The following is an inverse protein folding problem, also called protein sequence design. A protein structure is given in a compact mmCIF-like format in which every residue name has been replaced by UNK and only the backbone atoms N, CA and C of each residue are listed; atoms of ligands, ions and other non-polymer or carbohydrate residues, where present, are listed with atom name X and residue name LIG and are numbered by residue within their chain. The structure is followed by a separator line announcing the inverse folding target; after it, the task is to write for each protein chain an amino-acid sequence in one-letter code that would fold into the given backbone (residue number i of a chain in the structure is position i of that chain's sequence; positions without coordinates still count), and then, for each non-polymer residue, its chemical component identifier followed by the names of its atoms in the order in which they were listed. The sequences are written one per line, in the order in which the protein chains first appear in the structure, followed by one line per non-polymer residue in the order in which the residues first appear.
data_IF_514547580760
#
_entry.id   IF_514547580760
#
_cell.length_a   1.000
_cell.length_b   1.000
_cell.length_c   1.000
_cell.angle_alpha   90.00
_cell.angle_beta   90.00
_cell.angle_gamma   90.00
#
_symmetry.space_group_name_H-M   'P 1'
#
loop_
_entity.id
_entity.type
_entity.pdbx_description
1 polymer ?
#
# COMPACT_ATOMS: atom_id res chain seq x y z
N UNK A 1 10.04 -16.19 5.44
CA UNK A 1 9.81 -14.88 4.50
C UNK A 1 10.53 -13.78 4.77
N UNK A 2 11.55 -13.10 4.15
CA UNK A 2 11.99 -11.68 4.57
C UNK A 2 11.61 -10.82 3.81
N UNK A 3 10.72 -9.57 4.84
CA UNK A 3 9.56 -8.93 4.43
C UNK A 3 10.49 -7.50 4.89
N UNK A 4 11.36 -6.91 3.73
CA UNK A 4 12.29 -5.57 3.84
C UNK A 4 11.50 -4.50 3.17
N UNK A 5 11.63 -3.12 4.11
CA UNK A 5 11.16 -1.67 3.60
C UNK A 5 9.89 -1.29 4.08
N UNK A 6 10.19 0.18 4.66
CA UNK A 6 8.82 0.59 4.68
C UNK A 6 8.61 1.81 3.51
N UNK A 7 7.75 1.42 2.79
CA UNK A 7 7.81 2.85 1.71
C UNK A 7 7.17 3.65 1.78
N UNK A 8 7.35 4.50 1.35
CA UNK A 8 6.36 5.55 1.65
C UNK A 8 5.61 5.85 0.33
N UNK A 9 4.38 6.59 0.12
CA UNK A 9 3.43 6.93 -0.91
C UNK A 9 4.18 7.43 -2.02
N UNK A 10 5.27 7.85 -2.33
CA UNK A 10 6.38 8.98 -3.18
C UNK A 10 7.18 7.83 -3.79
N UNK A 11 7.57 6.51 -2.67
CA UNK A 11 8.08 5.36 -3.03
C UNK A 11 7.88 4.46 -4.09
N UNK A 12 6.21 4.08 -3.59
CA UNK A 12 5.26 3.61 -3.76
C UNK A 12 5.00 3.77 -5.56
N UNK A 13 5.20 5.41 -6.03
CA UNK A 13 4.83 6.07 -6.82
C UNK A 13 5.73 6.19 -7.73
N UNK A 14 6.91 6.04 -7.04
CA UNK A 14 8.37 6.15 -8.28
C UNK A 14 8.47 4.84 -8.94
N UNK A 15 8.29 3.07 -7.77
CA UNK A 15 7.93 2.10 -8.18
C UNK A 15 7.36 1.26 -9.31
N UNK A 16 6.01 1.56 -8.66
CA UNK A 16 5.23 1.53 -9.40
C UNK A 16 4.70 2.23 -10.86
N UNK A 17 5.74 3.11 -11.12
CA UNK A 17 5.47 4.54 -12.27
C UNK A 17 4.02 4.56 -12.46
N UNK A 18 3.50 5.11 -11.73
CA UNK A 18 1.96 5.92 -11.53
C UNK A 18 1.46 6.68 -10.63
N UNK A 19 0.89 7.51 -10.55
CA UNK A 19 0.45 8.55 -9.36
C UNK A 19 -0.64 8.36 -9.22
N UNK A 20 -0.72 8.02 -7.85
CA UNK A 20 -1.97 7.42 -6.87
C UNK A 20 -2.71 9.07 -6.93
N UNK A 21 -4.20 8.76 -6.47
CA UNK A 21 -5.16 9.93 -6.90
C UNK A 21 -4.48 10.37 -5.75
N UNK A 22 -5.13 12.01 -5.51
CA UNK A 22 -4.77 12.94 -4.57
C UNK A 22 -5.80 12.21 -3.08
N UNK A 23 -6.82 12.38 -3.36
CA UNK A 23 -7.97 11.27 -2.30
C UNK A 23 -7.19 9.99 -1.71
N UNK A 24 -6.97 9.19 -2.77
CA UNK A 24 -6.19 7.88 -1.92
C UNK A 24 -4.84 8.70 -1.03
N UNK A 25 -3.87 9.01 -1.46
CA UNK A 25 -2.85 9.77 -0.85
C UNK A 25 -2.96 10.30 0.82
N UNK A 26 -4.44 11.47 0.26
CA UNK A 26 -4.41 11.69 1.63
C UNK A 26 -5.05 11.02 2.87
N UNK A 27 -5.60 9.75 2.37
CA UNK A 27 -6.23 8.59 2.61
C UNK A 27 -5.11 7.65 3.57
N UNK A 28 -4.43 7.81 2.72
CA UNK A 28 -2.88 7.02 2.93
C UNK A 28 -1.99 7.18 3.57
N UNK A 29 -1.79 8.64 4.04
CA UNK A 29 -0.46 9.67 4.52
C UNK A 29 -0.92 9.66 6.25
N UNK A 30 -2.09 9.78 6.40
CA UNK A 30 -2.43 9.34 8.05
C UNK A 30 -3.04 7.94 8.41
N UNK A 31 -2.94 7.10 7.82
CA UNK A 31 -2.94 5.59 7.85
C UNK A 31 -1.34 4.85 7.91
N UNK A 32 -0.71 5.91 8.05
CA UNK A 32 0.70 4.67 7.46
C UNK A 32 1.26 4.42 8.99
N UNK A 33 1.49 3.41 8.83
CA UNK A 33 1.86 2.40 10.17
C UNK A 33 3.67 1.95 9.98
N UNK A 34 4.47 2.79 10.31
CA UNK A 34 6.01 2.66 9.55
C UNK A 34 6.27 1.13 10.26
N UNK A 35 5.95 0.52 11.54
CA UNK A 35 5.98 -0.47 12.20
C UNK A 35 5.20 -1.38 11.52
N UNK A 36 5.90 -2.59 10.41
CA UNK A 36 5.64 -3.83 10.00
C UNK A 36 4.67 -4.97 10.85
N UNK A 37 4.63 -4.81 12.29
CA UNK A 37 4.11 -5.73 13.28
C UNK A 37 2.83 -5.25 13.64
N UNK A 38 1.75 -6.44 13.70
CA UNK A 38 0.26 -5.54 14.25
C UNK A 38 0.22 -4.44 13.35
N UNK A 39 -0.16 -4.17 12.58
CA UNK A 39 -1.07 -3.18 11.52
C UNK A 39 -2.41 -3.35 12.02
N UNK A 40 -2.53 -1.64 12.78
CA UNK A 40 -3.72 -1.47 13.26
C UNK A 40 -4.83 -1.12 12.26
N UNK A 41 -6.48 -1.98 12.34
CA UNK A 41 -7.37 -1.61 11.69
C UNK A 41 -7.18 0.01 11.34
N UNK A 42 -7.43 0.11 9.93
CA UNK A 42 -7.17 1.78 9.55
C UNK A 42 -5.66 1.58 9.09
N UNK A 43 -5.26 1.31 9.63
CA UNK A 43 -3.84 1.76 9.27
C UNK A 43 -2.86 0.29 7.98
N UNK A 44 -1.94 0.76 7.33
CA UNK A 44 -1.39 -0.11 6.68
C UNK A 44 0.08 0.24 6.55
N UNK A 45 0.95 -0.61 6.08
CA UNK A 45 2.05 -0.27 6.18
C UNK A 45 2.67 -0.91 4.74
N UNK A 46 3.78 -1.20 4.08
CA UNK A 46 4.36 -1.32 2.67
C UNK A 46 5.73 -1.35 2.29
N UNK A 47 5.99 -2.79 2.50
CA UNK A 47 7.34 -3.51 2.07
C UNK A 47 7.78 -3.26 0.57
N UNK A 48 9.39 -2.88 0.92
CA UNK A 48 9.68 -3.13 -0.76
C UNK A 48 10.02 -4.19 -1.14
N UNK A 49 10.69 -5.33 -0.07
CA UNK A 49 11.04 -6.66 -0.98
C UNK A 49 9.85 -7.58 -0.22
N UNK A 50 9.24 -8.47 -0.30
CA UNK A 50 8.53 -7.87 -1.98
C UNK A 50 7.91 -6.68 -1.79
N UNK A 51 7.36 -6.21 -3.24
CA UNK A 51 6.31 -4.95 -3.03
C UNK A 51 5.18 -5.09 -2.97
N UNK A 52 4.55 -4.93 -1.55
CA UNK A 52 3.62 -5.76 -0.73
C UNK A 52 3.20 -4.45 -0.04
N UNK A 53 1.51 -3.85 -0.46
CA UNK A 53 1.14 -2.98 0.64
C UNK A 53 0.02 -4.23 1.82
N UNK A 54 0.55 -4.13 3.00
CA UNK A 54 -0.63 -4.69 4.14
C UNK A 54 -1.37 -3.81 4.68
N UNK A 55 -2.50 -3.73 4.89
CA UNK A 55 -3.41 -3.36 5.39
C UNK A 55 -3.63 -4.09 6.72
N UNK A 56 -4.00 -3.47 8.01
CA UNK A 56 -4.57 -4.05 9.09
C UNK A 56 -6.04 -4.34 9.23
N UNK A 57 -6.73 -3.87 8.29
CA UNK A 57 -8.32 -4.49 7.80
C UNK A 57 -8.27 -4.14 6.08
N UNK A 58 -9.23 -5.27 6.17
CA UNK A 58 -10.09 -5.74 5.01
C UNK A 58 -11.01 -4.60 4.10
N UNK A 59 -11.64 -3.56 4.77
CA UNK A 59 -12.01 -2.42 4.17
C UNK A 59 -11.16 -1.82 3.43
N UNK A 60 -9.79 -1.22 4.68
CA UNK A 60 -8.87 -0.17 4.13
C UNK A 60 -8.17 -1.05 2.57
N UNK A 61 -8.10 -2.21 2.75
CA UNK A 61 -7.56 -2.95 1.34
C UNK A 61 -8.09 -2.91 1.02
N UNK A 62 -9.77 -2.58 0.75
CA UNK A 62 -11.12 -2.93 -0.24
C UNK A 62 -10.81 -1.43 -1.07
N UNK A 63 -10.67 -0.43 -0.22
CA UNK A 63 -10.62 1.17 -0.49
C UNK A 63 -9.44 1.34 -0.89
N UNK A 64 -8.06 0.90 -0.68
CA UNK A 64 -6.95 0.93 -1.76
C UNK A 64 -7.15 0.01 -3.01
N UNK A 65 -7.18 -1.54 -3.05
CA UNK A 65 -7.93 -1.68 -4.10
C UNK A 65 -8.72 -0.91 -5.16
N UNK A 66 -9.68 -0.37 -4.84
CA UNK A 66 -10.45 0.06 -5.52
C UNK A 66 -9.81 1.52 -6.40
N UNK A 67 -9.22 2.19 -5.73
CA UNK A 67 -8.19 3.42 -5.92
C UNK A 67 -7.44 3.01 -7.23
N UNK A 68 -6.60 1.57 -6.95
CA UNK A 68 -5.48 1.12 -7.55
C UNK A 68 -5.63 -0.24 -9.07
N UNK A 69 -6.76 -0.51 -8.49
CA UNK A 69 -7.67 -1.16 -9.57
C UNK A 69 -7.66 -0.80 -11.01
N UNK A 70 -8.29 0.49 -10.99
CA UNK A 70 -8.22 1.52 -12.70
C UNK A 70 -7.12 1.65 -13.17
N UNK A 71 -5.52 1.41 -12.01
CA UNK A 71 -4.60 2.32 -12.77
C UNK A 71 -3.52 0.94 -12.44
N UNK A 72 -4.09 -0.70 -11.76
CA UNK A 72 -3.02 -1.69 -12.02
C UNK A 72 -2.22 -1.82 -13.61
N UNK A 73 -3.36 -1.67 -14.69
CA UNK A 73 -2.94 -1.54 -16.12
C UNK A 73 -1.41 -0.76 -16.33
N UNK A 74 -1.58 0.44 -15.81
CA UNK A 74 0.02 1.24 -15.70
C UNK A 74 1.22 1.10 -15.15
N UNK A 75 0.83 0.08 -13.96
CA UNK A 75 1.96 -0.54 -12.98
C UNK A 75 3.16 -0.85 -13.63
N UNK A 76 4.35 -0.46 -13.42
CA UNK A 76 5.43 -0.95 -14.08
C UNK A 76 5.82 -2.43 -13.25
N UNK A 77 5.33 -2.59 -12.36
CA UNK A 77 5.65 -3.63 -11.23
C UNK A 77 4.22 -4.08 -10.43
N UNK A 78 3.89 -5.51 -10.07
CA UNK A 78 2.70 -5.86 -9.56
C UNK A 78 2.71 -5.52 -8.47
N UNK A 79 2.12 -4.68 -7.35
CA UNK A 79 1.71 -4.06 -5.95
C UNK A 79 1.01 -5.60 -5.65
N UNK A 80 1.35 -5.92 -4.18
CA UNK A 80 0.48 -6.71 -3.81
C UNK A 80 -0.48 -6.10 -2.65
N UNK A 81 -1.28 -6.64 -2.41
CA UNK A 81 -2.04 -5.91 -1.34
C UNK A 81 -2.60 -7.08 -0.55
N UNK A 82 -2.06 -7.17 0.74
CA UNK A 82 -2.77 -8.34 1.74
C UNK A 82 -3.40 -7.81 3.01
N UNK A 83 -4.20 -8.18 3.79
CA UNK A 83 -4.41 -7.97 4.85
C UNK A 83 -3.88 -9.04 5.98
N UNK A 84 -3.13 -8.21 7.18
CA UNK A 84 -2.97 -8.65 8.25
C UNK A 84 -4.04 -8.69 9.81
N UNK A 85 -4.71 -10.06 9.84
CA UNK A 85 -5.72 -10.17 10.35
C UNK A 85 -5.35 -11.13 11.46
#
# INVERSE_FOLDING_TARGET
MICLGNLTIEQMETRSGVEFPAELKEYLAVRHQPAASNIAAGKWHCFDIPFQLVCGDMETAQTVYGHLSPLSASFKEPLQIGVQS
#
